data_IF_489454350072
#
_entry.id   IF_489454350072
#
_cell.length_a   1.000
_cell.length_b   1.000
_cell.length_c   1.000
_cell.angle_alpha   90.00
_cell.angle_beta   90.00
_cell.angle_gamma   90.00
#
_symmetry.space_group_name_H-M   'P 1'
#
loop_
_entity.id
_entity.type
_entity.pdbx_description
1 polymer ?
#
# COMPACT_ATOMS: atom_id res chain seq x y z
N UNK A 1 24.33 3.40 2.67
CA UNK A 1 23.65 2.31 2.67
C UNK A 1 22.49 2.47 3.02
N UNK A 2 21.33 2.34 2.22
CA UNK A 2 20.03 2.41 2.51
C UNK A 2 19.61 1.86 3.07
N UNK A 3 18.97 1.86 4.35
CA UNK A 3 18.18 0.98 5.46
C UNK A 3 16.90 0.87 4.69
N UNK A 4 16.76 -0.26 3.86
CA UNK A 4 15.45 -0.65 3.37
C UNK A 4 14.98 -1.30 4.36
N UNK A 5 14.28 -0.68 5.04
CA UNK A 5 13.19 -0.99 6.01
C UNK A 5 12.21 -2.06 5.89
N UNK A 6 12.36 -3.55 6.15
CA UNK A 6 11.78 -3.97 5.99
C UNK A 6 9.94 -4.33 6.40
N UNK A 7 9.74 -4.00 4.85
CA UNK A 7 8.40 -4.00 5.52
C UNK A 7 7.33 -4.85 5.79
N UNK A 8 6.28 -5.48 6.83
CA UNK A 8 6.05 -6.44 7.11
C UNK A 8 4.85 -6.78 6.03
N UNK A 9 4.70 -8.22 6.03
CA UNK A 9 3.58 -8.81 4.99
C UNK A 9 2.32 -8.93 5.60
N UNK A 10 2.52 -8.66 6.78
CA UNK A 10 1.27 -8.23 7.66
C UNK A 10 0.50 -7.19 7.94
N UNK A 11 -0.35 -6.83 7.55
CA UNK A 11 -1.31 -5.56 8.01
C UNK A 11 -2.89 -5.75 8.99
N UNK A 12 -2.81 -4.84 10.37
CA UNK A 12 -3.22 -4.98 11.19
C UNK A 12 -4.64 -4.35 11.21
N UNK A 13 -5.79 -5.50 11.58
CA UNK A 13 -7.39 -5.28 11.01
C UNK A 13 -7.76 -4.85 12.31
N UNK A 14 -7.42 -5.28 13.30
CA UNK A 14 -7.94 -5.56 14.78
C UNK A 14 -7.64 -4.29 15.71
N UNK A 15 -6.44 -3.35 15.76
CA UNK A 15 -6.23 -2.02 16.28
C UNK A 15 -7.00 -0.85 15.48
N UNK A 16 -8.33 -0.13 16.02
CA UNK A 16 -8.21 0.74 15.40
C UNK A 16 -7.66 2.04 14.72
N UNK A 17 -6.07 2.24 15.45
CA UNK A 17 -5.28 2.57 14.86
C UNK A 17 -5.17 2.33 13.62
N UNK A 18 -4.48 1.66 13.40
CA UNK A 18 -3.82 0.66 12.54
C UNK A 18 -5.10 0.74 11.43
N UNK A 19 -6.60 0.16 11.55
CA UNK A 19 -7.40 0.55 10.40
C UNK A 19 -7.57 2.02 10.17
N UNK A 20 -7.36 2.97 10.36
CA UNK A 20 -7.64 4.30 9.77
C UNK A 20 -6.23 4.72 9.02
N UNK A 21 -4.57 4.01 9.07
CA UNK A 21 -3.42 3.92 8.48
C UNK A 21 -3.54 3.07 7.57
N UNK A 22 -4.78 2.17 6.96
CA UNK A 22 -4.32 1.06 5.90
C UNK A 22 -5.02 1.54 4.92
N UNK A 23 -5.05 1.09 3.91
CA UNK A 23 -5.17 1.55 2.55
C UNK A 23 -5.10 0.43 1.54
N UNK A 24 -6.53 0.46 0.98
CA UNK A 24 -6.77 -0.86 0.14
C UNK A 24 -7.03 -0.30 -1.49
N UNK A 25 -6.32 -1.21 -2.13
CA UNK A 25 -6.09 -1.00 -3.43
C UNK A 25 -6.85 -2.13 -4.49
N UNK A 26 -7.63 -1.71 -5.01
CA UNK A 26 -8.53 -2.48 -5.45
C UNK A 26 -7.96 -2.64 -7.23
N UNK A 27 -8.35 -3.27 -7.73
CA UNK A 27 -8.52 -3.68 -9.43
C UNK A 27 -7.15 -3.41 -9.53
N UNK A 28 -6.13 -4.22 -9.26
CA UNK A 28 -4.20 -4.64 -8.87
C UNK A 28 -4.55 -5.38 -10.00
N UNK A 29 -3.35 -5.87 -10.89
CA UNK A 29 -2.85 -6.52 -11.83
C UNK A 29 -1.81 -7.30 -11.50
N UNK A 30 -1.92 -7.75 -10.10
CA UNK A 30 -1.38 -8.83 -9.28
C UNK A 30 -0.56 -9.98 -10.18
N UNK A 31 -1.03 -10.03 -11.90
CA UNK A 31 0.03 -11.02 -12.22
C UNK A 31 0.96 -10.29 -13.02
N UNK A 32 1.50 -8.99 -12.97
CA UNK A 32 2.05 -8.09 -13.51
C UNK A 32 2.70 -6.87 -12.04
N UNK A 33 1.71 -6.68 -11.44
CA UNK A 33 2.70 -5.97 -10.21
C UNK A 33 2.99 -6.69 -9.09
N UNK A 34 4.02 -6.47 -8.01
CA UNK A 34 4.61 -7.11 -7.07
C UNK A 34 4.03 -6.24 -6.12
N UNK A 35 4.22 -7.16 -4.50
CA UNK A 35 4.77 -6.16 -3.46
C UNK A 35 5.79 -5.21 -3.46
N UNK A 36 7.00 -5.77 -4.01
CA UNK A 36 7.82 -4.55 -4.00
C UNK A 36 7.33 -3.63 -4.82
N UNK A 37 6.54 -3.41 -5.92
CA UNK A 37 6.49 -2.28 -7.09
C UNK A 37 5.14 -1.87 -6.43
N UNK A 38 3.96 -2.27 -5.34
CA UNK A 38 3.24 -1.74 -4.58
C UNK A 38 4.40 -0.73 -3.02
N UNK A 39 5.28 -1.98 -2.68
CA UNK A 39 6.14 -1.14 -1.59
C UNK A 39 6.62 0.13 -2.51
N UNK A 40 7.25 0.11 -3.64
CA UNK A 40 8.04 1.28 -3.80
C UNK A 40 7.20 2.62 -4.13
N UNK A 41 5.69 2.72 -4.89
CA UNK A 41 4.97 3.13 -5.16
C UNK A 41 4.40 4.23 -3.65
N UNK A 42 4.09 3.66 -2.60
CA UNK A 42 3.09 3.45 -1.63
C UNK A 42 4.27 4.27 -0.55
N UNK A 43 5.39 3.98 -0.87
CA UNK A 43 6.54 4.05 0.02
C UNK A 43 6.52 6.04 -0.05
N UNK A 44 6.48 7.04 -0.89
CA UNK A 44 6.75 7.82 -1.29
C UNK A 44 5.64 9.13 -0.59
N UNK A 45 4.35 8.23 -0.24
CA UNK A 45 3.77 9.14 1.03
C UNK A 45 3.78 8.85 2.31
N UNK A 46 5.03 7.97 2.48
CA UNK A 46 5.00 7.80 3.99
C UNK A 46 6.04 6.28 4.33
N UNK A 47 6.05 6.13 5.17
CA UNK A 47 6.36 4.99 6.00
C UNK A 47 5.69 4.00 5.67
N UNK A 48 5.77 2.68 5.34
CA UNK A 48 4.87 1.73 5.36
C UNK A 48 5.24 1.00 6.06
N UNK A 49 4.39 0.11 6.71
CA UNK A 49 4.61 -0.55 7.79
C UNK A 49 4.59 -2.25 7.79
N UNK A 50 3.54 -2.13 6.73
CA UNK A 50 2.73 -3.65 6.30
C UNK A 50 2.22 -3.43 4.70
N UNK A 51 2.80 -4.28 4.33
CA UNK A 51 2.06 -4.31 2.74
C UNK A 51 2.16 -6.04 2.59
N UNK A 52 0.59 -6.19 2.16
CA UNK A 52 0.08 -7.62 1.70
C UNK A 52 -0.65 -7.54 0.10
N UNK A 53 -0.28 -8.54 -0.49
CA UNK A 53 -0.95 -8.51 -1.79
C UNK A 53 -1.76 -9.77 -2.01
N UNK A 54 -2.85 -9.77 -2.53
CA UNK A 54 -3.69 -10.79 -2.91
C UNK A 54 -3.97 -10.48 -4.38
N UNK A 55 -4.50 -11.80 -4.80
CA UNK A 55 -5.20 -11.37 -6.18
C UNK A 55 -6.33 -10.52 -6.66
N UNK A 56 -6.09 -9.52 -7.50
CA UNK A 56 -6.51 -8.72 -7.84
C UNK A 56 -6.32 -7.06 -7.02
N UNK A 57 -6.19 -7.67 -5.59
CA UNK A 57 -5.97 -6.17 -4.87
C UNK A 57 -4.61 -6.72 -3.90
N UNK A 58 -4.55 -4.76 -2.85
CA UNK A 58 -3.56 -5.19 -2.19
C UNK A 58 -3.78 -4.38 -0.52
N UNK A 59 -3.26 -4.48 0.16
CA UNK A 59 -3.83 -3.62 1.24
C UNK A 59 -1.84 -2.68 1.79
N UNK A 60 -2.01 -1.67 2.02
CA UNK A 60 -0.73 -0.85 2.74
C UNK A 60 -1.24 -0.24 3.88
N UNK A 61 -0.15 -0.52 5.17
CA UNK A 61 -0.64 -0.02 6.53
C UNK A 61 0.56 1.02 6.68
N UNK A 62 -0.03 2.38 6.48
CA UNK A 62 1.16 3.37 6.96
C UNK A 62 1.07 3.10 9.14
N UNK A 63 2.35 3.96 9.20
CA UNK A 63 2.43 4.89 10.68
C UNK A 63 1.37 5.57 10.93
N UNK A 64 0.83 6.21 9.89
CA UNK A 64 -0.09 7.34 10.26
C UNK A 64 -1.22 7.52 9.05
N UNK A 65 -1.94 7.72 9.52
CA UNK A 65 -3.97 7.98 8.73
C UNK A 65 -3.19 9.32 8.02
N UNK A 66 -2.64 10.17 7.98
CA UNK A 66 -2.52 11.66 7.13
C UNK A 66 -1.52 10.90 5.96
N UNK A 67 -0.41 9.82 5.99
CA UNK A 67 -0.31 9.15 5.15
C UNK A 67 -1.19 8.18 3.94
N UNK A 68 -1.84 7.74 5.02
CA UNK A 68 -2.46 6.75 4.32
C UNK A 68 -3.79 7.56 3.02
N UNK A 69 -4.41 8.97 3.82
CA UNK A 69 -4.89 9.63 3.22
C UNK A 69 -4.49 10.16 2.09
N UNK A 70 -3.17 10.77 1.86
CA UNK A 70 -2.59 11.32 0.90
C UNK A 70 -2.39 9.80 -0.02
N UNK A 71 -1.81 8.50 0.00
CA UNK A 71 -1.69 7.83 -0.71
C UNK A 71 -3.43 7.55 -2.17
N UNK A 72 -4.48 7.24 -1.08
CA UNK A 72 -5.62 7.31 -1.29
C UNK A 72 -5.75 8.60 -2.05
N UNK A 73 -5.50 9.81 -1.96
CA UNK A 73 -6.03 11.01 -2.87
C UNK A 73 -4.86 10.65 -4.10
N UNK A 74 -3.52 10.40 -3.99
CA UNK A 74 -2.82 10.63 -5.19
C UNK A 74 -2.40 9.14 -6.43
N UNK A 75 -2.84 8.05 -5.52
CA UNK A 75 -2.95 6.83 -6.55
C UNK A 75 -4.65 6.21 -7.23
N UNK A 76 -5.76 6.81 -6.45
CA UNK A 76 -7.14 6.53 -6.83
C UNK A 76 -7.33 7.24 -8.36
N UNK A 77 -7.50 6.15 -9.24
CA UNK A 77 -7.77 6.41 -10.60
C UNK A 77 -6.40 6.36 -11.53
N UNK A 78 -5.37 5.85 -10.67
CA UNK A 78 -4.27 6.16 -11.71
C UNK A 78 -4.45 4.67 -12.33
N UNK A 79 -3.87 4.96 -13.54
CA UNK A 79 -3.54 3.59 -14.25
C UNK A 79 -2.32 2.97 -14.21
N UNK A 80 -2.07 1.95 -13.68
CA UNK A 80 -0.59 1.00 -13.35
C UNK A 80 -1.76 -0.34 -14.12
N UNK A 81 -0.23 -0.63 -14.50
CA UNK A 81 0.06 -2.00 -15.57
C UNK A 81 -1.13 -2.57 -16.45
N UNK A 82 -2.08 -1.15 -17.27
CA UNK A 82 -3.13 -0.86 -17.69
C UNK A 82 -4.22 -1.14 -17.21
N UNK A 83 -4.33 -1.45 -15.76
CA UNK A 83 -6.01 -0.52 -15.03
C UNK A 83 -6.14 0.12 -14.17
N UNK A 84 -6.71 0.73 -14.10
CA UNK A 84 -7.37 1.99 -13.35
C UNK A 84 -7.58 1.20 -12.03
N UNK A 85 -6.76 1.67 -10.70
CA UNK A 85 -6.46 1.50 -9.35
C UNK A 85 -7.61 2.15 -8.87
#
# INVERSE_FOLDING_TARGET
MSLKVQTSNITNKNDPKSINSRVFIGNLNTAVVKKSDVETIFSKYGRVLGCSVHKGYAFVQYANERHARGAVIGENGRVLAGQTL
#
